data_IF_418587764440
#
_entry.id   IF_418587764440
#
_cell.length_a   1.000
_cell.length_b   1.000
_cell.length_c   1.000
_cell.angle_alpha   90.00
_cell.angle_beta   90.00
_cell.angle_gamma   90.00
#
_symmetry.space_group_name_H-M   'P 1'
#
loop_
_entity.id
_entity.type
_entity.pdbx_description
1 polymer ?
#
# COMPACT_ATOMS: atom_id res chain seq x y z
N UNK A 1 6.66 -14.25 -3.98
CA UNK A 1 8.12 -14.07 -5.13
C UNK A 1 8.66 -15.22 -5.16
N UNK A 2 8.86 -15.37 -6.67
CA UNK A 2 9.63 -16.71 -6.94
C UNK A 2 11.08 -15.86 -7.71
N UNK A 3 11.88 -16.66 -6.54
CA UNK A 3 13.64 -15.96 -7.00
C UNK A 3 14.33 -17.00 -7.27
N UNK A 4 15.06 -17.10 -8.41
CA UNK A 4 15.91 -18.39 -8.90
C UNK A 4 17.15 -17.89 -7.99
N UNK A 5 17.64 -19.10 -7.63
CA UNK A 5 19.63 -18.77 -7.44
C UNK A 5 20.44 -19.95 -7.87
N UNK A 6 21.02 -19.84 -8.38
CA UNK A 6 22.17 -20.01 -9.22
C UNK A 6 23.40 -20.47 -8.44
N UNK A 7 23.53 -21.78 -7.50
CA UNK A 7 25.20 -21.90 -6.89
C UNK A 7 26.22 -22.29 -8.17
N UNK A 8 26.83 -21.68 -8.23
CA UNK A 8 28.16 -21.86 -9.34
C UNK A 8 29.36 -22.26 -8.93
N UNK A 9 30.09 -23.47 -9.57
CA UNK A 9 31.32 -23.43 -10.19
C UNK A 9 31.57 -24.84 -10.42
N UNK A 10 32.09 -25.41 -11.82
CA UNK A 10 32.53 -24.31 -13.15
C UNK A 10 32.65 -25.01 -13.82
N UNK A 11 32.73 -24.22 -15.24
CA UNK A 11 32.76 -24.57 -16.27
C UNK A 11 32.22 -24.02 -17.72
N UNK A 12 32.88 -22.80 -18.32
CA UNK A 12 32.73 -22.55 -19.78
C UNK A 12 31.06 -21.95 -20.40
N UNK A 13 31.07 -20.75 -20.50
CA UNK A 13 30.70 -19.56 -21.75
C UNK A 13 29.30 -20.04 -22.35
N UNK A 14 28.17 -19.05 -21.65
CA UNK A 14 27.16 -18.26 -22.33
C UNK A 14 26.30 -17.50 -21.95
N UNK A 15 26.70 -16.20 -22.05
CA UNK A 15 25.86 -15.21 -22.05
C UNK A 15 24.80 -14.89 -21.36
N UNK A 16 24.69 -14.10 -20.43
CA UNK A 16 23.89 -12.90 -20.31
C UNK A 16 23.45 -12.86 -18.85
N UNK A 17 24.38 -11.36 -18.36
CA UNK A 17 23.95 -10.24 -17.36
C UNK A 17 24.70 -10.58 -16.05
N UNK A 18 26.38 -10.32 -16.25
CA UNK A 18 27.25 -10.17 -14.95
C UNK A 18 26.77 -9.57 -14.23
N UNK A 19 26.14 -9.90 -13.24
CA UNK A 19 26.56 -9.61 -11.49
C UNK A 19 27.33 -10.44 -10.89
N UNK A 20 28.34 -9.81 -10.34
CA UNK A 20 29.54 -9.70 -9.16
C UNK A 20 28.92 -10.85 -8.56
N UNK A 21 29.73 -12.34 -8.89
CA UNK A 21 28.87 -13.34 -8.40
C UNK A 21 29.67 -13.70 -6.85
N UNK A 22 29.36 -12.78 -6.13
CA UNK A 22 30.15 -13.53 -3.85
C UNK A 22 29.22 -14.67 -3.95
N UNK A 23 30.13 -15.73 -4.05
CA UNK A 23 30.21 -16.73 -3.51
C UNK A 23 29.26 -16.68 -1.98
N UNK A 24 28.33 -17.38 -2.22
CA UNK A 24 27.24 -17.09 -1.21
C UNK A 24 27.36 -18.31 -0.41
N UNK A 25 28.34 -18.74 0.74
CA UNK A 25 28.92 -19.55 1.68
C UNK A 25 28.09 -19.90 3.06
N UNK A 26 27.35 -18.85 3.22
CA UNK A 26 26.94 -18.95 4.48
C UNK A 26 24.71 -18.75 4.46
N UNK A 27 24.25 -19.26 5.45
CA UNK A 27 23.31 -18.96 5.11
C UNK A 27 22.72 -17.57 5.97
N UNK A 28 23.85 -16.66 6.60
CA UNK A 28 23.43 -15.29 6.73
C UNK A 28 23.68 -14.57 5.57
N UNK A 29 24.47 -14.86 4.70
CA UNK A 29 24.90 -14.24 3.09
C UNK A 29 23.97 -14.20 2.51
N UNK A 30 23.21 -15.74 2.02
CA UNK A 30 21.88 -16.07 1.66
C UNK A 30 20.91 -14.79 2.21
N UNK A 31 20.77 -14.99 3.31
CA UNK A 31 19.42 -14.11 4.12
C UNK A 31 19.36 -12.56 3.81
N UNK A 32 21.03 -12.57 3.50
CA UNK A 32 21.04 -11.00 3.73
C UNK A 32 20.92 -10.50 2.03
N UNK A 33 21.51 -11.47 1.12
CA UNK A 33 21.35 -11.55 -0.46
C UNK A 33 19.46 -11.29 -0.75
N UNK A 34 18.62 -12.51 -0.23
CA UNK A 34 17.45 -11.99 -0.31
C UNK A 34 17.03 -11.12 0.24
N UNK A 35 17.00 -10.34 1.50
CA UNK A 35 16.51 -9.08 1.58
C UNK A 35 17.14 -8.53 1.09
N UNK A 36 17.89 -7.68 0.52
CA UNK A 36 18.13 -7.05 -0.57
C UNK A 36 17.24 -6.81 -1.86
N UNK A 37 17.42 -8.51 -2.74
CA UNK A 37 16.97 -8.03 -3.88
C UNK A 37 15.37 -8.12 -4.21
N UNK A 38 14.27 -8.43 -2.15
CA UNK A 38 13.00 -8.57 -2.35
C UNK A 38 12.65 -7.76 -1.46
N UNK A 39 13.41 -6.50 -0.86
CA UNK A 39 13.46 -5.68 0.00
C UNK A 39 12.50 -6.49 1.31
N UNK A 40 13.00 -6.78 1.90
CA UNK A 40 12.24 -7.75 3.11
C UNK A 40 13.04 -7.59 4.66
N UNK A 41 12.14 -7.40 5.09
CA UNK A 41 12.72 -7.03 6.82
C UNK A 41 13.46 -8.62 7.09
N UNK A 42 14.96 -8.46 7.19
CA UNK A 42 15.42 -9.88 7.77
C UNK A 42 15.12 -10.34 9.06
N UNK A 43 14.14 -9.77 9.81
CA UNK A 43 13.42 -10.58 11.06
C UNK A 43 12.14 -11.33 11.07
N UNK A 44 11.24 -10.86 10.08
CA UNK A 44 10.50 -11.46 9.11
C UNK A 44 10.58 -12.17 7.84
N UNK A 45 11.38 -12.65 7.66
CA UNK A 45 12.17 -13.58 6.09
C UNK A 45 12.10 -15.06 6.63
N UNK A 46 11.30 -15.50 5.89
CA UNK A 46 11.47 -16.98 6.12
C UNK A 46 11.54 -17.69 4.74
N UNK A 47 12.72 -18.67 4.51
CA UNK A 47 13.41 -19.24 3.50
C UNK A 47 12.46 -20.42 3.07
N UNK A 48 11.63 -20.96 1.98
CA UNK A 48 11.42 -22.65 1.99
C UNK A 48 11.76 -22.93 1.16
N UNK A 49 12.62 -24.33 1.06
CA UNK A 49 12.78 -25.25 0.46
C UNK A 49 12.64 -26.69 0.30
N UNK A 50 11.60 -27.34 -1.02
CA UNK A 50 11.41 -28.43 -1.13
C UNK A 50 10.32 -28.65 0.39
N UNK A 51 9.12 -27.49 0.55
CA UNK A 51 7.90 -27.53 1.50
C UNK A 51 9.04 -27.89 2.55
N UNK A 52 9.66 -27.27 3.45
CA UNK A 52 10.69 -26.91 4.33
C UNK A 52 10.80 -25.74 4.82
N UNK A 53 11.06 -25.01 6.03
CA UNK A 53 11.28 -23.52 6.04
C UNK A 53 12.61 -24.08 6.63
N UNK A 54 13.90 -23.39 6.22
CA UNK A 54 14.88 -23.30 6.08
C UNK A 54 15.25 -22.32 7.77
N UNK A 55 15.79 -23.53 8.52
CA UNK A 55 16.22 -23.19 10.16
C UNK A 55 17.63 -23.50 10.22
N UNK A 56 18.75 -22.71 10.88
CA UNK A 56 19.49 -22.30 11.37
C UNK A 56 20.45 -21.08 11.22
N UNK A 57 21.44 -21.31 12.15
CA UNK A 57 22.30 -19.77 12.02
C UNK A 57 22.78 -19.08 11.65
N UNK A 58 23.20 -17.76 11.31
CA UNK A 58 24.03 -17.31 9.83
C UNK A 58 25.10 -17.84 9.93
N UNK A 59 25.87 -18.40 10.96
CA UNK A 59 27.35 -18.95 10.54
C UNK A 59 27.01 -20.49 9.60
N UNK A 60 25.84 -20.90 9.75
CA UNK A 60 25.73 -22.21 8.98
C UNK A 60 26.41 -22.00 7.57
N UNK A 61 26.72 -23.25 7.24
CA UNK A 61 27.23 -23.37 5.83
C UNK A 61 25.97 -23.96 5.07
N UNK A 62 26.23 -23.26 3.72
CA UNK A 62 24.98 -23.69 3.02
C UNK A 62 24.99 -25.14 2.09
N UNK A 63 25.88 -25.89 2.12
CA UNK A 63 26.58 -27.26 2.34
C UNK A 63 25.36 -28.12 3.51
N UNK A 64 25.28 -27.66 4.38
CA UNK A 64 24.29 -28.46 5.36
C UNK A 64 22.70 -28.54 4.90
N UNK A 65 22.21 -27.73 3.93
CA UNK A 65 20.94 -27.28 3.13
C UNK A 65 20.63 -28.33 2.01
N UNK A 66 21.95 -28.99 1.60
CA UNK A 66 21.40 -30.00 0.66
C UNK A 66 20.75 -29.70 -0.80
N UNK A 67 21.49 -28.45 -0.78
CA UNK A 67 20.86 -27.70 -2.38
C UNK A 67 21.59 -28.12 -3.38
N UNK A 68 20.51 -28.35 -4.56
CA UNK A 68 20.81 -28.68 -5.96
C UNK A 68 21.45 -27.51 -6.77
N UNK A 69 21.99 -28.16 -8.15
CA UNK A 69 21.81 -26.82 -8.79
C UNK A 69 20.23 -26.95 -9.55
N UNK A 70 19.86 -25.26 -9.84
CA UNK A 70 18.57 -24.93 -10.14
C UNK A 70 17.05 -25.48 -8.83
N UNK A 71 17.84 -25.89 -7.86
CA UNK A 71 16.65 -25.69 -6.51
C UNK A 71 15.94 -24.72 -6.71
N UNK A 72 14.85 -24.02 -6.18
CA UNK A 72 13.86 -23.00 -6.43
C UNK A 72 13.70 -22.55 -4.78
N UNK A 73 13.87 -21.78 -4.34
CA UNK A 73 13.23 -21.01 -3.15
C UNK A 73 12.37 -20.25 -3.22
N UNK A 74 10.97 -20.58 -2.39
CA UNK A 74 10.10 -19.73 -1.66
C UNK A 74 10.33 -18.78 -0.62
N UNK A 75 10.53 -17.37 -1.31
CA UNK A 75 11.12 -16.27 0.00
C UNK A 75 9.36 -15.43 0.29
N UNK A 76 9.35 -16.07 1.61
CA UNK A 76 8.35 -15.57 2.41
C UNK A 76 8.86 -14.29 3.24
N UNK A 77 8.18 -13.31 3.55
CA UNK A 77 8.54 -11.96 4.40
C UNK A 77 7.47 -11.25 4.20
N UNK A 78 6.67 -10.28 5.28
CA UNK A 78 6.46 -9.17 5.32
C UNK A 78 7.77 -7.89 4.48
N UNK A 79 7.39 -7.03 3.92
CA UNK A 79 8.23 -5.83 3.41
C UNK A 79 8.44 -5.46 4.91
N UNK A 80 9.85 -4.38 4.75
CA UNK A 80 9.59 -4.02 6.24
C UNK A 80 8.06 -3.06 6.27
N UNK A 81 7.65 -3.09 7.79
CA UNK A 81 6.85 -2.10 8.21
C UNK A 81 7.46 -1.26 7.95
N UNK A 82 7.69 -0.27 7.02
CA UNK A 82 7.67 1.17 6.73
C UNK A 82 6.68 1.52 7.89
N UNK A 83 7.88 2.65 8.78
CA UNK A 83 7.14 3.22 9.78
C UNK A 83 5.96 3.88 9.37
N UNK A 84 4.67 4.18 9.37
CA UNK A 84 3.70 4.05 8.79
C UNK A 84 3.44 5.47 8.30
N UNK A 85 3.75 6.00 6.83
CA UNK A 85 4.22 7.01 6.34
C UNK A 85 3.03 8.12 7.39
N UNK A 86 3.59 9.30 7.35
CA UNK A 86 3.23 9.92 7.98
C UNK A 86 1.85 10.79 7.27
N UNK A 87 2.30 10.80 6.31
CA UNK A 87 1.41 10.96 4.73
C UNK A 87 -0.17 9.90 4.69
N UNK A 88 0.29 9.06 4.51
CA UNK A 88 -0.58 8.01 4.51
C UNK A 88 -1.59 8.07 6.07
N UNK A 89 -1.38 8.11 7.40
CA UNK A 89 -1.77 8.20 8.76
C UNK A 89 -2.61 9.91 8.50
N UNK A 90 -2.14 10.43 7.99
CA UNK A 90 -2.84 11.85 7.72
C UNK A 90 -4.37 11.46 6.64
N UNK A 91 -3.62 10.11 5.51
CA UNK A 91 -4.74 10.10 4.60
C UNK A 91 -6.13 9.79 5.30
N UNK A 92 -5.77 8.56 6.31
CA UNK A 92 -6.50 7.32 6.93
C UNK A 92 -7.47 8.40 7.72
N UNK A 93 -6.57 8.88 8.40
CA UNK A 93 -7.27 10.22 9.82
C UNK A 93 -8.20 11.17 9.05
N UNK A 94 -8.01 11.46 8.01
CA UNK A 94 -8.92 12.40 6.82
C UNK A 94 -9.72 12.16 6.74
N UNK A 95 -10.09 10.71 6.08
CA UNK A 95 -11.11 10.30 5.88
C UNK A 95 -12.12 9.44 6.70
N UNK A 96 -11.48 8.81 7.81
CA UNK A 96 -12.64 8.51 8.85
C UNK A 96 -13.26 9.67 9.33
N UNK A 97 -12.57 10.72 9.24
CA UNK A 97 -13.18 11.83 10.07
C UNK A 97 -14.24 12.75 9.33
N UNK A 98 -14.03 12.74 8.17
CA UNK A 98 -15.14 13.18 6.89
C UNK A 98 -15.99 12.20 6.02
N UNK A 99 -15.76 10.87 5.64
CA UNK A 99 -16.65 9.72 5.09
C UNK A 99 -18.04 10.04 5.68
N UNK A 100 -18.17 9.27 7.07
CA UNK A 100 -19.20 9.15 7.11
C UNK A 100 -20.61 9.79 7.67
N UNK A 101 -20.24 11.39 7.75
CA UNK A 101 -20.83 12.76 8.14
C UNK A 101 -21.37 13.18 6.65
N UNK A 102 -20.46 13.43 5.38
CA UNK A 102 -20.56 13.79 4.43
C UNK A 102 -21.67 12.79 3.80
N UNK A 103 -21.66 11.40 3.59
CA UNK A 103 -22.32 10.31 3.71
C UNK A 103 -23.88 10.81 3.93
N UNK A 104 -24.09 10.43 5.27
CA UNK A 104 -25.13 10.69 6.19
C UNK A 104 -25.97 12.05 5.82
N UNK A 105 -25.30 13.25 6.04
CA UNK A 105 -25.75 14.89 5.72
C UNK A 105 -26.36 14.23 3.63
N UNK A 106 -25.92 13.38 2.86
CA UNK A 106 -26.25 13.05 1.36
C UNK A 106 -27.10 12.41 1.89
N UNK A 107 -27.63 11.50 2.42
CA UNK A 107 -28.66 10.78 2.70
C UNK A 107 -30.25 11.02 3.14
N UNK A 108 -29.74 11.99 4.38
CA UNK A 108 -30.57 12.61 3.94
C UNK A 108 -31.29 13.56 3.24
N UNK A 109 -30.29 14.41 2.50
CA UNK A 109 -30.83 15.61 1.70
C UNK A 109 -31.48 14.92 0.62
N UNK A 110 -30.97 13.68 0.28
CA UNK A 110 -31.59 13.18 -1.06
C UNK A 110 -33.07 12.31 -0.18
N UNK A 111 -33.02 11.76 1.06
CA UNK A 111 -34.40 11.35 1.21
C UNK A 111 -35.50 12.64 1.70
N UNK A 112 -35.08 13.45 2.01
CA UNK A 112 -36.21 14.88 2.11
C UNK A 112 -36.50 15.73 0.52
N UNK A 113 -35.66 15.60 -0.56
CA UNK A 113 -35.83 16.05 -1.72
C UNK A 113 -36.74 14.92 -2.57
N UNK A 114 -36.27 13.80 -1.97
CA UNK A 114 -37.46 12.34 -2.59
C UNK A 114 -38.90 12.70 -2.37
N UNK A 115 -39.17 13.06 -0.73
CA UNK A 115 -40.60 13.37 -0.12
C UNK A 115 -41.47 14.52 -0.97
N UNK A 116 -40.16 15.52 -1.06
CA UNK A 116 -40.87 17.01 -1.79
C UNK A 116 -41.42 16.68 -2.99
N UNK A 117 -40.17 16.03 -3.87
CA UNK A 117 -41.13 15.67 -5.28
C UNK A 117 -42.31 14.84 -5.49
N UNK A 118 -42.74 14.30 -4.30
CA UNK A 118 -43.90 13.58 -4.14
C UNK A 118 -45.32 14.59 -4.02
N UNK A 119 -44.58 15.81 -3.94
CA UNK A 119 -46.03 17.16 -4.15
C UNK A 119 -47.33 16.94 -2.59
N UNK A 120 -47.23 16.22 -1.90
CA UNK A 120 -48.11 16.29 -0.90
C UNK A 120 -48.24 17.68 -0.18
N UNK A 121 -47.14 18.89 -0.86
CA UNK A 121 -48.13 20.26 0.15
C UNK A 121 -48.24 20.76 -0.94
N UNK A 122 -48.93 21.91 -0.50
CA UNK A 122 -49.46 22.83 -1.45
C UNK A 122 -48.53 23.84 -1.16
N UNK A 123 -48.93 24.56 -2.70
CA UNK A 123 -48.13 25.54 -3.22
C UNK A 123 -47.36 26.74 -1.94
N UNK A 124 -47.69 27.23 -1.82
CA UNK A 124 -47.01 28.15 -0.57
C UNK A 124 -46.17 27.53 0.73
N UNK A 125 -46.60 27.06 1.24
CA UNK A 125 -45.77 25.60 1.70
C UNK A 125 -45.02 25.02 1.41
N UNK A 126 -45.40 24.26 0.14
CA UNK A 126 -43.96 23.72 -0.70
C UNK A 126 -42.64 24.46 -0.90
N UNK A 127 -42.99 26.12 -1.20
CA UNK A 127 -42.11 27.03 -1.97
C UNK A 127 -41.04 26.73 -0.32
N UNK A 128 -41.67 27.62 0.93
CA UNK A 128 -40.76 27.58 1.67
C UNK A 128 -39.81 26.16 2.24
N UNK A 129 -40.41 25.29 1.87
CA UNK A 129 -39.19 23.82 1.96
C UNK A 129 -38.36 23.73 1.05
N UNK A 130 -38.71 23.76 -0.66
CA UNK A 130 -38.23 24.43 -1.58
C UNK A 130 -37.00 25.19 -1.08
N UNK A 131 -36.97 26.44 -1.33
CA UNK A 131 -35.60 27.18 -0.62
C UNK A 131 -34.94 27.15 0.44
N UNK A 132 -35.82 25.90 1.26
CA UNK A 132 -34.73 25.31 2.51
C UNK A 132 -33.56 24.59 2.00
N UNK A 133 -34.31 23.79 1.03
CA UNK A 133 -33.66 22.51 0.29
C UNK A 133 -32.72 23.03 -0.25
N UNK A 134 -32.99 24.27 -1.46
CA UNK A 134 -31.65 24.57 -2.23
C UNK A 134 -30.83 25.95 -1.08
N UNK A 135 -30.86 25.73 -0.15
CA UNK A 135 -29.85 26.17 1.03
C UNK A 135 -29.45 25.46 1.76
N UNK A 136 -29.60 23.72 2.08
CA UNK A 136 -28.90 22.97 2.27
C UNK A 136 -27.88 22.37 1.61
N UNK A 137 -28.55 22.27 0.04
CA UNK A 137 -27.77 21.83 -0.70
C UNK A 137 -26.68 22.91 -0.93
N UNK A 138 -26.54 24.52 -1.48
CA UNK A 138 -25.42 24.65 -1.52
C UNK A 138 -24.29 25.25 -0.16
N UNK A 139 -24.84 24.87 0.85
CA UNK A 139 -23.94 24.79 2.12
C UNK A 139 -23.58 23.17 2.07
N UNK A 140 -24.10 22.03 1.23
CA UNK A 140 -23.38 20.88 1.69
C UNK A 140 -22.40 21.01 0.64
N UNK A 141 -22.65 21.39 -0.74
CA UNK A 141 -21.71 21.91 -1.88
C UNK A 141 -20.61 22.68 -1.26
N UNK A 142 -20.84 23.95 -0.88
CA UNK A 142 -19.24 24.64 -0.10
C UNK A 142 -18.47 23.79 1.12
N UNK A 143 -19.38 22.51 1.92
CA UNK A 143 -18.89 22.35 2.61
C UNK A 143 -17.86 20.93 2.04
N UNK A 144 -18.56 20.17 0.94
CA UNK A 144 -17.53 19.18 0.45
C UNK A 144 -16.12 19.99 -0.09
N UNK A 145 -16.44 21.59 -0.66
CA UNK A 145 -15.34 21.90 -1.29
C UNK A 145 -14.24 22.11 -0.52
N UNK A 146 -14.74 22.96 0.75
CA UNK A 146 -14.12 22.96 1.78
C UNK A 146 -12.89 21.89 2.03
N UNK A 147 -13.79 20.65 2.51
CA UNK A 147 -13.21 19.14 2.37
C UNK A 147 -12.14 19.03 1.23
N UNK A 148 -12.11 18.84 0.07
CA UNK A 148 -11.46 19.11 -1.30
C UNK A 148 -10.44 19.79 -0.93
N UNK A 149 -10.23 21.45 -0.58
CA UNK A 149 -9.46 22.53 -0.30
C UNK A 149 -8.20 21.64 1.02
N UNK A 150 -9.06 21.08 1.71
CA UNK A 150 -8.51 20.41 3.02
C UNK A 150 -7.51 19.32 2.39
N UNK A 151 -7.88 18.63 1.63
CA UNK A 151 -7.23 17.27 0.96
C UNK A 151 -6.10 17.71 0.25
N UNK A 152 -6.28 18.55 -0.32
CA UNK A 152 -4.97 19.23 -1.45
C UNK A 152 -4.07 20.29 -0.13
N UNK A 153 -4.28 20.91 0.57
CA UNK A 153 -3.34 21.17 1.69
C UNK A 153 -2.65 19.90 2.52
N UNK A 154 -2.82 18.89 2.55
CA UNK A 154 -2.26 17.85 3.05
C UNK A 154 -0.84 17.95 2.64
N UNK A 155 -0.04 17.89 3.86
CA UNK A 155 1.34 18.06 3.56
C UNK A 155 1.99 16.23 3.59
N UNK A 156 1.63 15.39 2.39
CA UNK A 156 2.38 13.58 2.09
C UNK A 156 3.37 13.51 1.97
N UNK A 157 3.80 14.42 0.68
CA UNK A 157 5.50 14.14 0.54
C UNK A 157 6.40 14.93 1.97
N UNK A 158 6.17 14.09 3.04
CA UNK A 158 7.64 14.38 4.09
C UNK A 158 8.38 13.07 3.79
N UNK A 159 10.24 13.78 3.23
CA UNK A 159 11.47 13.03 3.23
C UNK A 159 11.65 11.37 3.08
N UNK A 160 10.52 10.93 3.70
CA UNK A 160 10.43 9.06 3.20
C UNK A 160 9.70 8.91 1.87
N UNK A 161 9.23 9.61 1.16
CA UNK A 161 8.60 9.19 0.14
C UNK A 161 9.90 8.71 -1.02
N UNK A 162 9.70 7.77 -1.31
CA UNK A 162 11.37 7.34 -2.15
C UNK A 162 10.58 8.02 -3.92
N UNK A 163 11.52 8.47 -4.38
CA UNK A 163 11.45 9.41 -5.53
C UNK A 163 10.72 8.62 -6.36
N UNK A 164 10.13 7.18 -6.57
CA UNK A 164 9.27 6.50 -7.22
C UNK A 164 7.63 7.13 -7.19
N UNK A 165 7.99 7.34 -6.00
CA UNK A 165 6.31 7.89 -5.51
C UNK A 165 5.69 9.42 -5.91
N UNK A 166 6.83 10.11 -6.27
CA UNK A 166 6.67 11.30 -6.31
C UNK A 166 6.39 11.58 -8.17
N UNK A 167 6.67 10.27 -8.87
CA UNK A 167 6.28 10.62 -10.19
C UNK A 167 5.11 10.28 -9.86
N UNK A 168 3.72 9.43 -9.81
CA UNK A 168 2.50 9.30 -9.79
C UNK A 168 1.89 10.79 -8.92
N UNK A 169 2.42 11.44 -8.42
CA UNK A 169 1.36 12.75 -7.85
C UNK A 169 1.73 13.69 -8.34
N UNK A 170 1.34 13.82 -9.65
CA UNK A 170 1.20 14.90 -10.28
C UNK A 170 -0.21 14.02 -11.53
N UNK A 171 -0.93 14.10 -10.68
CA UNK A 171 -2.58 14.62 -11.30
C UNK A 171 -3.18 14.38 -10.94
#
# INVERSE_FOLDING_TARGET
MFCNFSAAEEGSIGNTNAIHAEKISTFGSLKQRVCSLCSIDPTALKIVHRGRILMGDNSTPLSAFNFKENDKLLVLGRPPTRETDVGWKLLVDFERKHTVNVSEIYAKNENDLTQLEKNFLKDPERQGYIKGMDKRLKGYAENCMKLLETLDGLQINTNNTEEEQVIFSVF
#
